data_IF_336867777209
#
_entry.id   IF_336867777209
#
_cell.length_a   1.000
_cell.length_b   1.000
_cell.length_c   1.000
_cell.angle_alpha   90.00
_cell.angle_beta   90.00
_cell.angle_gamma   90.00
#
_symmetry.space_group_name_H-M   'P 1'
#
loop_
_entity.id
_entity.type
_entity.pdbx_description
1 polymer ?
#
# COMPACT_ATOMS: atom_id res chain seq x y z
N UNK A 1 -15.78 -7.99 -25.62
CA UNK A 1 -16.12 -7.84 -24.36
C UNK A 1 -15.66 -5.90 -24.28
N UNK A 2 -16.26 -5.34 -23.55
CA UNK A 2 -15.43 -3.94 -22.97
C UNK A 2 -13.76 -4.33 -21.92
N UNK A 3 -12.67 -3.62 -22.35
CA UNK A 3 -12.11 -3.76 -21.47
C UNK A 3 -12.07 -2.94 -20.27
N UNK A 4 -13.15 -2.09 -20.21
CA UNK A 4 -13.14 -1.02 -18.94
C UNK A 4 -14.52 -1.91 -18.38
N UNK A 5 -15.01 -2.82 -18.30
CA UNK A 5 -15.90 -3.73 -17.62
C UNK A 5 -15.06 -4.45 -17.23
N UNK A 6 -14.79 -5.69 -18.36
CA UNK A 6 -14.14 -6.99 -17.54
C UNK A 6 -12.83 -6.69 -16.45
N UNK A 7 -11.89 -6.24 -16.75
CA UNK A 7 -10.63 -5.83 -16.08
C UNK A 7 -10.96 -5.27 -14.64
N UNK A 8 -12.06 -4.18 -14.46
CA UNK A 8 -12.36 -3.97 -13.22
C UNK A 8 -13.34 -4.94 -12.36
N UNK A 9 -14.30 -5.76 -12.94
CA UNK A 9 -14.88 -7.08 -12.79
C UNK A 9 -13.83 -8.11 -12.25
N UNK A 10 -13.36 -8.53 -13.04
CA UNK A 10 -11.68 -9.53 -12.81
C UNK A 10 -10.69 -8.83 -11.21
N UNK A 11 -10.39 -7.24 -11.11
CA UNK A 11 -9.64 -7.05 -10.06
C UNK A 11 -10.92 -7.06 -8.66
N UNK A 12 -12.14 -6.94 -9.46
CA UNK A 12 -12.74 -6.96 -7.75
C UNK A 12 -13.15 -8.15 -7.28
N UNK A 13 -13.48 -9.13 -8.31
CA UNK A 13 -13.68 -10.44 -7.92
C UNK A 13 -12.22 -11.38 -7.01
N UNK A 14 -11.27 -10.93 -8.18
CA UNK A 14 -10.02 -11.69 -7.19
C UNK A 14 -9.49 -10.45 -5.87
N UNK A 15 -10.05 -9.80 -5.79
CA UNK A 15 -9.65 -8.68 -4.54
C UNK A 15 -10.57 -9.20 -3.45
N UNK A 16 -11.86 -9.29 -3.59
CA UNK A 16 -12.33 -10.09 -2.88
C UNK A 16 -12.81 -11.48 -2.31
N UNK A 17 -12.12 -12.32 -3.29
CA UNK A 17 -11.57 -13.68 -3.04
C UNK A 17 -10.21 -14.06 -1.88
N UNK A 18 -9.45 -12.58 -2.15
CA UNK A 18 -8.31 -12.58 -1.52
C UNK A 18 -8.59 -12.16 -0.07
N UNK A 19 -9.86 -10.88 -0.12
CA UNK A 19 -9.95 -10.25 1.32
C UNK A 19 -10.48 -11.31 2.10
N UNK A 20 -11.91 -12.45 1.47
CA UNK A 20 -11.90 -13.41 2.29
C UNK A 20 -11.28 -14.55 2.89
N UNK A 21 -10.20 -14.96 2.12
CA UNK A 21 -9.26 -15.85 2.66
C UNK A 21 -8.10 -14.75 3.57
N UNK A 22 -7.31 -13.74 3.42
CA UNK A 22 -7.16 -12.88 4.75
C UNK A 22 -8.13 -13.19 5.97
N UNK A 23 -9.58 -12.79 5.29
CA UNK A 23 -10.11 -12.87 6.86
C UNK A 23 -10.21 -14.11 7.42
N UNK A 24 -10.49 -15.21 6.48
CA UNK A 24 -10.16 -16.48 7.38
C UNK A 24 -9.35 -16.76 7.94
N UNK A 25 -8.20 -16.71 7.52
CA UNK A 25 -6.97 -16.60 8.18
C UNK A 25 -6.75 -16.07 9.18
N UNK A 26 -7.18 -14.79 9.55
CA UNK A 26 -6.91 -13.92 10.67
C UNK A 26 -7.73 -14.55 12.11
N UNK A 27 -8.81 -14.93 11.56
CA UNK A 27 -10.13 -15.77 11.92
C UNK A 27 -9.33 -17.00 12.90
N UNK A 28 -8.87 -17.34 12.58
CA UNK A 28 -8.01 -18.54 13.00
C UNK A 28 -6.87 -18.46 13.65
N UNK A 29 -6.19 -17.13 13.13
CA UNK A 29 -4.67 -16.59 14.19
C UNK A 29 -4.40 -15.72 14.88
N UNK A 30 -5.86 -14.58 14.97
CA UNK A 30 -6.00 -13.41 15.11
C UNK A 30 -4.68 -12.64 15.11
N UNK A 31 -3.83 -12.75 14.18
CA UNK A 31 -2.74 -11.66 14.07
C UNK A 31 -3.68 -10.12 13.41
N UNK A 32 -3.25 -8.94 13.71
CA UNK A 32 -3.77 -7.59 14.05
C UNK A 32 -3.86 -7.50 12.11
N UNK A 33 -2.31 -7.55 11.60
CA UNK A 33 -2.21 -7.40 10.46
C UNK A 33 -2.78 -8.15 9.31
N UNK A 34 -3.53 -9.23 9.48
CA UNK A 34 -3.92 -10.11 8.61
C UNK A 34 -5.75 -9.19 8.46
N UNK A 35 -5.95 -9.14 9.62
CA UNK A 35 -7.28 -7.87 9.49
C UNK A 35 -7.03 -6.75 8.93
N UNK A 36 -6.00 -6.37 8.93
CA UNK A 36 -6.04 -4.77 7.97
C UNK A 36 -5.84 -5.35 6.84
N UNK A 37 -5.19 -6.28 6.43
CA UNK A 37 -4.60 -6.46 5.03
C UNK A 37 -6.24 -7.49 4.27
N UNK A 38 -6.94 -8.02 5.11
CA UNK A 38 -8.23 -8.01 4.73
C UNK A 38 -9.17 -7.02 4.48
N UNK A 39 -8.88 -6.05 5.22
CA UNK A 39 -9.96 -4.65 5.15
C UNK A 39 -9.29 -4.00 3.55
N UNK A 40 -8.33 -3.93 4.10
CA UNK A 40 -7.51 -2.95 2.90
C UNK A 40 -7.95 -3.84 0.94
N UNK A 41 -7.81 -5.19 1.46
CA UNK A 41 -8.39 -6.38 -0.18
C UNK A 41 -9.99 -5.80 -0.05
N UNK A 42 -10.62 -5.58 1.20
CA UNK A 42 -11.97 -5.53 0.69
C UNK A 42 -12.48 -4.10 -0.10
N UNK A 43 -11.74 -2.80 0.67
CA UNK A 43 -11.90 -1.75 0.34
C UNK A 43 -11.14 -2.11 -1.40
N UNK A 44 -10.42 -2.21 -1.41
CA UNK A 44 -9.63 -2.61 -3.00
C UNK A 44 -10.95 -3.29 -4.01
N UNK A 45 -11.67 -4.49 -3.29
CA UNK A 45 -12.43 -5.03 -4.57
C UNK A 45 -13.92 -4.12 -3.99
N UNK A 46 -14.16 -3.61 -3.54
CA UNK A 46 -15.15 -2.34 -3.42
C UNK A 46 -15.17 -1.31 -4.44
N UNK A 47 -13.87 -1.18 -4.51
CA UNK A 47 -13.24 0.63 -5.38
C UNK A 47 -13.34 -0.70 -6.93
N UNK A 48 -12.62 -1.69 -7.31
CA UNK A 48 -13.01 -1.98 -8.50
C UNK A 48 -14.34 -2.18 -9.25
N UNK A 49 -15.32 -2.91 -8.03
CA UNK A 49 -16.49 -3.22 -7.94
C UNK A 49 -17.05 -2.02 -8.71
N UNK A 50 -17.08 -0.43 -7.90
CA UNK A 50 -17.70 0.36 -8.76
C UNK A 50 -17.00 0.98 -9.64
N UNK A 51 -15.59 0.75 -10.47
CA UNK A 51 -15.56 0.79 -12.31
C UNK A 51 -16.24 0.05 -13.21
N UNK A 52 -16.34 -1.40 -12.26
CA UNK A 52 -17.34 -1.71 -12.93
C UNK A 52 -18.43 -1.66 -13.28
N UNK A 53 -18.95 -1.24 -12.09
CA UNK A 53 -20.30 -0.85 -12.39
C UNK A 53 -20.77 0.52 -12.88
N UNK A 54 -19.60 1.21 -13.03
CA UNK A 54 -19.62 2.60 -13.44
C UNK A 54 -19.40 2.51 -15.06
N UNK A 55 -18.55 1.53 -15.82
CA UNK A 55 -18.21 0.99 -17.45
C UNK A 55 -19.71 0.18 -17.28
N UNK A 56 -20.08 -0.58 -16.53
CA UNK A 56 -21.37 -1.55 -17.05
C UNK A 56 -22.65 -0.71 -17.46
N UNK A 57 -22.77 -0.48 -16.19
CA UNK A 57 -24.40 0.49 -15.90
C UNK A 57 -24.15 2.00 -16.36
N UNK A 58 -22.99 2.40 -16.05
CA UNK A 58 -23.00 3.76 -16.28
C UNK A 58 -22.92 4.50 -15.04
N UNK A 59 -22.21 6.00 -15.17
CA UNK A 59 -21.99 6.99 -13.71
C UNK A 59 -23.35 7.32 -13.06
N UNK A 60 -22.81 7.58 -11.61
CA UNK A 60 -24.26 8.32 -10.70
C UNK A 60 -22.93 9.15 -9.80
N UNK A 61 -23.17 10.19 -8.90
CA UNK A 61 -22.86 11.13 -8.34
C UNK A 61 -22.22 9.88 -7.03
N UNK A 62 -23.37 9.10 -5.99
CA UNK A 62 -23.09 8.61 -5.58
C UNK A 62 -22.03 7.46 -5.25
N UNK A 63 -22.10 6.61 -7.00
CA UNK A 63 -21.10 5.81 -7.07
C UNK A 63 -19.25 6.79 -7.61
N UNK A 64 -19.89 8.03 -8.02
CA UNK A 64 -18.24 8.29 -8.25
C UNK A 64 -17.43 8.61 -6.67
N UNK A 65 -18.71 8.81 -5.95
CA UNK A 65 -17.96 9.34 -4.49
C UNK A 65 -17.68 7.97 -3.49
N UNK A 66 -18.26 7.47 -3.95
CA UNK A 66 -17.94 5.86 -3.44
C UNK A 66 -16.20 5.36 -4.01
N UNK A 67 -16.18 5.73 -5.24
CA UNK A 67 -14.68 5.00 -6.34
C UNK A 67 -13.88 6.15 -5.69
N UNK A 68 -13.95 7.26 -5.53
CA UNK A 68 -13.23 8.15 -5.23
C UNK A 68 -12.52 8.08 -3.78
N UNK A 69 -13.48 7.88 -3.24
CA UNK A 69 -12.98 7.42 -1.96
C UNK A 69 -12.70 5.86 -1.23
N UNK A 70 -12.74 5.49 -1.47
CA UNK A 70 -12.88 3.60 -1.59
C UNK A 70 -11.17 3.54 -2.22
N UNK A 71 -11.02 3.85 -3.46
CA UNK A 71 -10.02 3.29 -4.59
C UNK A 71 -9.23 4.44 -4.33
N UNK A 72 -9.15 5.74 -4.84
CA UNK A 72 -8.43 6.95 -4.68
C UNK A 72 -7.52 6.87 -3.79
N UNK A 73 -8.10 7.01 -2.31
CA UNK A 73 -7.82 7.52 -0.77
C UNK A 73 -7.69 5.65 -0.07
N UNK A 74 -8.17 5.56 -0.16
CA UNK A 74 -8.41 4.31 1.21
C UNK A 74 -7.41 3.15 0.64
N UNK A 75 -7.37 2.32 -0.59
CA UNK A 75 -6.92 1.13 -0.46
C UNK A 75 -5.50 1.40 -0.19
N UNK A 76 -4.84 2.20 -0.86
CA UNK A 76 -2.87 1.95 -0.25
C UNK A 76 -3.02 1.87 1.13
N UNK A 77 -3.15 3.33 1.95
CA UNK A 77 -2.96 3.47 3.19
C UNK A 77 -3.70 2.15 4.22
N UNK A 78 -4.95 1.75 3.53
CA UNK A 78 -4.44 0.77 4.71
C UNK A 78 -4.02 -0.96 4.33
N UNK A 79 -3.76 -1.15 2.98
CA UNK A 79 -2.47 -2.42 2.73
C UNK A 79 -1.43 -1.48 3.23
N UNK A 80 -0.93 -0.37 3.03
CA UNK A 80 0.59 -0.42 3.71
C UNK A 80 0.54 0.26 5.42
N UNK A 81 -0.61 -0.03 5.63
CA UNK A 81 -1.00 -0.39 7.48
C UNK A 81 -0.66 -1.25 7.77
N UNK A 82 -1.25 -2.78 7.28
CA UNK A 82 -0.95 -4.22 7.68
C UNK A 82 0.31 -4.29 7.84
N UNK A 83 0.96 -3.56 6.78
CA UNK A 83 2.63 -3.84 6.69
C UNK A 83 3.51 -3.06 7.72
N UNK A 84 3.11 -1.93 8.30
CA UNK A 84 3.41 -1.50 10.00
C UNK A 84 2.96 -2.73 10.43
N UNK A 85 1.65 -3.20 11.14
CA UNK A 85 1.69 -3.66 12.02
C UNK A 85 2.61 -5.18 12.06
N UNK A 86 2.81 -5.82 11.01
CA UNK A 86 3.35 -6.68 10.24
C UNK A 86 4.37 -6.65 11.59
N UNK A 87 5.56 -5.52 10.76
CA UNK A 87 6.91 -4.71 11.12
C UNK A 87 6.78 -4.24 12.73
N UNK A 88 6.27 -4.75 13.40
CA UNK A 88 5.46 -3.59 15.11
C UNK A 88 6.96 -3.49 15.37
N UNK A 89 7.53 -4.70 15.12
CA UNK A 89 8.93 -5.14 16.42
C UNK A 89 10.05 -4.80 15.88
N UNK A 90 10.28 -4.02 14.91
CA UNK A 90 11.24 -3.89 14.37
C UNK A 90 11.71 -2.13 13.89
N UNK A 91 12.53 -2.10 13.62
CA UNK A 91 12.92 -1.03 13.73
C UNK A 91 11.88 -0.06 12.22
N UNK A 92 11.11 -0.41 11.84
CA UNK A 92 10.89 -0.38 10.41
C UNK A 92 10.32 1.40 10.27
N UNK A 93 10.05 1.71 11.94
CA UNK A 93 9.33 2.98 12.22
C UNK A 93 10.29 3.88 11.57
N UNK A 94 11.56 3.90 11.66
CA UNK A 94 12.23 4.96 10.32
C UNK A 94 12.19 5.13 9.06
N UNK A 95 11.90 3.77 8.51
CA UNK A 95 11.36 3.90 7.17
C UNK A 95 10.26 4.36 6.78
N UNK A 96 9.35 3.77 7.66
CA UNK A 96 7.62 4.49 7.76
C UNK A 96 8.01 6.17 7.88
N UNK A 97 9.05 6.65 8.57
CA UNK A 97 8.81 7.97 9.11
C UNK A 97 9.38 8.60 7.74
N UNK A 98 10.30 8.37 6.80
CA UNK A 98 10.86 8.61 5.70
C UNK A 98 9.40 8.50 4.64
N UNK A 99 8.48 7.50 5.00
CA UNK A 99 7.42 7.37 3.84
C UNK A 99 6.30 8.60 4.18
N UNK A 100 6.08 8.97 5.28
CA UNK A 100 5.38 10.50 5.79
C UNK A 100 6.08 11.31 5.26
N UNK A 101 7.35 11.50 5.65
CA UNK A 101 8.22 12.62 5.12
C UNK A 101 8.07 12.72 3.37
N UNK A 102 7.91 11.92 2.40
CA UNK A 102 8.02 11.98 1.28
C UNK A 102 6.70 12.06 1.01
N UNK A 103 5.29 11.80 1.60
CA UNK A 103 3.91 11.52 1.27
C UNK A 103 3.69 12.95 1.72
N UNK A 104 4.12 13.57 2.44
CA UNK A 104 4.21 15.16 2.98
C UNK A 104 4.25 16.15 1.89
N UNK A 105 5.68 15.89 1.51
CA UNK A 105 6.23 16.54 0.02
C UNK A 105 5.39 16.46 -1.20
N UNK A 106 5.54 15.00 -1.44
CA UNK A 106 5.36 14.81 -2.54
C UNK A 106 3.40 15.13 -2.63
N UNK A 107 3.35 15.35 -1.61
CA UNK A 107 1.71 16.42 -1.65
C UNK A 107 1.63 17.58 -1.89
N UNK A 108 2.78 18.07 -1.09
CA UNK A 108 2.85 19.30 -1.11
C UNK A 108 3.06 20.22 -2.73
N UNK A 109 4.19 19.34 -3.35
CA UNK A 109 4.42 19.18 -4.93
C UNK A 109 3.91 19.00 -6.07
N UNK A 110 2.65 18.21 -5.27
CA UNK A 110 1.30 17.73 -6.57
C UNK A 110 0.58 18.83 -6.81
N UNK A 111 0.27 19.70 -5.50
CA UNK A 111 -0.29 20.65 -5.15
C UNK A 111 0.48 22.08 -6.29
N UNK A 112 1.65 22.13 -5.84
CA UNK A 112 2.81 23.11 -6.53
C UNK A 112 2.76 23.33 -8.23
N UNK A 113 2.32 21.94 -8.70
CA UNK A 113 2.53 21.34 -9.78
C UNK A 113 1.15 22.34 -10.38
N UNK A 114 0.02 21.37 -10.08
CA UNK A 114 -1.23 21.31 -10.49
C UNK A 114 -2.59 22.57 -10.16
N UNK A 115 -1.73 23.56 -9.36
CA UNK A 115 -2.52 24.17 -8.23
C UNK A 115 -4.31 23.73 -8.14
N UNK A 116 -4.62 23.06 -7.23
CA UNK A 116 -5.63 22.66 -7.21
C UNK A 116 -6.51 23.82 -6.93
N UNK A 117 -8.15 24.00 -7.75
CA UNK A 117 -8.44 24.82 -7.16
C UNK A 117 -9.33 24.36 -5.63
N UNK A 118 -9.87 25.30 -4.66
CA UNK A 118 -10.01 24.90 -3.59
C UNK A 118 -9.34 24.30 -2.34
N UNK A 119 -7.76 24.27 -2.75
CA UNK A 119 -6.60 23.65 -2.04
C UNK A 119 -6.85 24.18 -0.27
N UNK A 120 -6.75 25.56 -0.21
CA UNK A 120 -7.03 26.87 0.90
C UNK A 120 -5.37 26.41 2.02
N UNK A 121 -5.58 26.56 3.03
CA UNK A 121 -4.18 25.52 3.83
C UNK A 121 -4.09 24.21 3.91
N UNK A 122 -4.69 23.54 2.93
CA UNK A 122 -4.90 22.18 2.65
C UNK A 122 -3.42 21.45 2.96
N UNK A 123 -2.29 22.23 1.70
CA UNK A 123 -1.15 21.61 1.17
C UNK A 123 -0.25 21.90 2.44
N UNK A 124 0.33 23.04 2.87
CA UNK A 124 0.70 22.89 4.27
C UNK A 124 0.34 22.85 5.41
N UNK A 125 -1.00 22.34 5.74
CA UNK A 125 -1.55 21.61 7.33
C UNK A 125 -0.99 19.91 6.77
N UNK A 126 -1.33 19.49 5.47
CA UNK A 126 -0.76 17.66 5.50
C UNK A 126 0.90 18.01 5.00
N UNK A 127 1.51 18.84 4.69
CA UNK A 127 2.94 18.44 4.32
C UNK A 127 3.25 18.75 6.07
N UNK A 128 3.01 19.57 7.22
CA UNK A 128 3.28 20.03 8.61
C UNK A 128 2.63 18.79 9.55
N UNK A 129 1.72 18.07 9.29
CA UNK A 129 1.10 16.85 9.82
C UNK A 129 2.14 15.94 9.41
N UNK A 130 2.25 15.51 8.61
CA UNK A 130 3.57 14.41 7.58
C UNK A 130 4.67 14.56 8.82
N UNK A 131 4.65 16.08 8.57
CA UNK A 131 6.41 15.92 9.27
C UNK A 131 6.31 15.84 10.69
N UNK A 132 5.59 16.45 11.20
CA UNK A 132 5.39 16.06 12.74
C UNK A 132 4.80 15.08 13.05
N UNK A 133 3.81 13.80 13.04
CA UNK A 133 3.91 12.14 12.63
C UNK A 133 5.40 11.52 12.04
N UNK A 134 6.40 12.54 11.41
CA UNK A 134 7.24 11.75 10.95
C UNK A 134 8.59 11.22 12.37
N UNK A 135 8.29 12.86 12.98
CA UNK A 135 9.20 13.37 13.95
C UNK A 135 8.72 12.75 14.96
N UNK A 136 7.25 12.42 15.31
CA UNK A 136 6.66 11.22 16.65
C UNK A 136 7.05 9.93 16.57
N UNK A 137 7.16 9.52 15.25
CA UNK A 137 7.29 7.86 14.99
C UNK A 137 8.85 7.84 15.28
N UNK A 138 9.91 9.02 14.79
CA UNK A 138 11.15 8.72 15.18
C UNK A 138 11.46 8.17 16.35
N UNK A 139 10.81 9.19 17.13
CA UNK A 139 10.81 9.61 18.51
C UNK A 139 10.29 8.14 19.59
N UNK A 140 9.59 7.84 19.06
CA UNK A 140 8.76 6.18 19.46
C UNK A 140 9.63 5.35 19.18
N UNK A 141 9.95 4.87 17.97
CA UNK A 141 10.91 4.26 17.06
C UNK A 141 12.55 3.72 17.94
N UNK A 142 12.43 5.17 18.25
CA UNK A 142 14.19 5.40 18.87
C UNK A 142 14.33 5.23 20.26
N UNK A 143 12.82 5.30 20.92
CA UNK A 143 12.49 4.82 22.44
C UNK A 143 12.53 3.39 22.39
N UNK A 144 12.39 2.65 21.67
CA UNK A 144 11.64 1.36 21.20
C UNK A 144 10.34 0.88 21.70
N UNK A 145 9.38 1.92 21.78
CA UNK A 145 7.98 1.93 22.30
C UNK A 145 7.34 1.64 20.57
N UNK A 146 6.84 0.58 20.91
CA UNK A 146 6.02 -0.21 19.71
C UNK A 146 4.44 0.54 19.31
N UNK A 147 4.26 1.44 20.56
CA UNK A 147 3.02 2.57 20.33
C UNK A 147 2.96 3.50 19.01
N UNK A 148 4.18 3.44 18.30
CA UNK A 148 4.12 4.01 16.72
C UNK A 148 3.12 3.58 15.80
N UNK A 149 2.98 2.21 15.74
CA UNK A 149 1.85 1.46 14.95
C UNK A 149 1.07 1.71 15.16
N UNK A 150 0.77 2.50 16.53
CA UNK A 150 -0.82 2.53 17.03
C UNK A 150 -1.21 4.11 16.61
N UNK A 151 -0.26 4.98 16.30
CA UNK A 151 -0.15 6.33 16.01
C UNK A 151 -0.11 5.93 14.49
N UNK A 152 0.61 5.24 13.90
CA UNK A 152 0.08 5.21 12.43
C UNK A 152 -1.34 5.09 11.63
N UNK A 153 -1.70 3.92 12.69
CA UNK A 153 -3.04 2.87 12.67
C UNK A 153 -4.16 4.71 12.46
N UNK A 154 -4.18 5.54 13.74
CA UNK A 154 -4.97 6.30 13.98
C UNK A 154 -4.48 7.43 13.26
N UNK A 155 -4.12 7.35 12.64
CA UNK A 155 -3.50 7.96 11.31
C UNK A 155 -4.31 7.91 9.88
N UNK A 156 -4.55 6.53 9.95
CA UNK A 156 -4.96 5.92 8.19
C UNK A 156 -6.79 5.83 9.09
N UNK A 157 -7.14 5.18 10.45
CA UNK A 157 -8.51 5.72 10.47
C UNK A 157 -9.42 6.91 10.71
N UNK A 158 -8.32 7.61 10.73
CA UNK A 158 -8.48 9.17 11.40
C UNK A 158 -8.79 9.86 10.15
N UNK A 159 -8.04 10.04 9.07
CA UNK A 159 -7.62 10.25 7.81
C UNK A 159 -8.53 9.49 7.10
N UNK A 160 -9.04 8.32 6.78
CA UNK A 160 -10.29 7.50 6.54
C UNK A 160 -11.17 8.61 7.20
N UNK A 161 -11.74 8.58 7.90
CA UNK A 161 -12.83 9.24 8.41
C UNK A 161 -12.89 11.12 8.34
N UNK A 162 -11.84 11.64 8.02
CA UNK A 162 -11.80 12.85 7.78
C UNK A 162 -12.11 13.18 6.35
N UNK A 163 -11.72 11.80 5.46
CA UNK A 163 -11.62 11.95 3.80
C UNK A 163 -13.08 11.59 3.60
N UNK A 164 -14.15 11.14 4.58
CA UNK A 164 -15.05 10.52 4.31
C UNK A 164 -16.08 11.62 4.60
N UNK A 165 -16.21 12.58 5.44
CA UNK A 165 -16.74 13.69 5.63
C UNK A 165 -16.55 14.48 4.56
N UNK A 166 -15.51 14.96 4.30
CA UNK A 166 -15.11 15.85 3.17
C UNK A 166 -15.58 15.45 1.35
N UNK A 167 -15.70 13.88 1.52
CA UNK A 167 -15.95 13.56 0.75
C UNK A 167 -17.67 13.81 0.15
N UNK A 168 -18.20 13.69 1.66
CA UNK A 168 -20.04 13.29 1.39
C UNK A 168 -20.16 15.10 1.52
N UNK A 169 -19.50 16.28 1.96
CA UNK A 169 -19.91 17.18 2.23
C UNK A 169 -19.41 18.29 0.82
N UNK A 170 -18.04 17.72 0.08
CA UNK A 170 -18.02 18.63 -1.17
C UNK A 170 -19.20 18.55 -1.98
N UNK A 171 -19.43 19.72 -2.58
CA UNK A 171 -20.29 20.02 -3.97
C UNK A 171 -19.51 19.63 -4.89
N UNK A 172 -20.27 18.62 -5.93
CA UNK A 172 -19.95 18.15 -7.03
C UNK A 172 -20.78 19.18 -8.39
N UNK A 173 -20.22 19.67 -9.33
CA UNK A 173 -20.66 20.33 -10.45
C UNK A 173 -21.62 19.30 -11.49
N UNK A 174 -22.77 19.57 -11.41
CA UNK A 174 -23.67 18.52 -12.40
C UNK A 174 -22.82 17.89 -14.05
N UNK A 175 -23.23 16.58 -13.99
CA UNK A 175 -23.70 15.42 -13.21
C UNK A 175 -23.29 14.92 -12.20
N UNK A 176 -22.33 15.44 -11.59
CA UNK A 176 -21.78 15.07 -10.23
C UNK A 176 -20.72 13.68 -10.50
N UNK A 177 -20.21 13.23 -11.87
CA UNK A 177 -18.92 12.77 -11.88
C UNK A 177 -18.46 13.05 -13.17
N UNK A 178 -17.19 12.64 -13.69
CA UNK A 178 -16.48 13.14 -14.53
C UNK A 178 -15.57 11.82 -14.83
N UNK A 179 -15.64 11.19 -16.56
CA UNK A 179 -14.62 10.08 -16.75
C UNK A 179 -13.53 10.83 -17.88
N UNK A 180 -12.77 10.52 -18.23
CA UNK A 180 -11.80 10.94 -19.01
C UNK A 180 -12.49 10.43 -20.81
N UNK A 181 -12.48 11.80 -21.72
CA UNK A 181 -13.27 11.89 -22.71
C UNK A 181 -12.61 10.25 -23.52
N UNK A 182 -11.53 9.68 -23.76
CA UNK A 182 -11.11 8.94 -24.69
C UNK A 182 -10.69 7.66 -24.08
N UNK A 183 -10.86 7.49 -22.36
CA UNK A 183 -11.13 5.84 -22.23
C UNK A 183 -11.72 5.56 -20.74
N UNK A 184 -12.75 6.87 -21.12
CA UNK A 184 -13.86 6.62 -20.07
C UNK A 184 -13.93 5.91 -19.09
N UNK A 185 -12.36 6.13 -18.32
CA UNK A 185 -11.72 5.68 -16.85
C UNK A 185 -12.36 7.40 -15.98
N UNK A 186 -12.71 6.65 -14.68
CA UNK A 186 -12.88 7.89 -13.90
C UNK A 186 -11.96 8.82 -13.44
N UNK A 187 -12.04 9.75 -13.10
CA UNK A 187 -11.28 11.01 -12.86
C UNK A 187 -11.39 11.78 -11.72
N UNK A 188 -10.35 12.15 -10.49
CA UNK A 188 -10.78 12.74 -9.55
C UNK A 188 -10.93 14.32 -9.85
N UNK A 189 -11.12 15.20 -10.88
CA UNK A 189 -10.98 16.23 -11.61
C UNK A 189 -12.08 17.11 -10.76
N UNK A 190 -13.60 16.90 -10.66
CA UNK A 190 -14.62 17.12 -9.86
C UNK A 190 -14.15 17.74 -8.41
N UNK A 191 -13.20 16.94 -7.44
CA UNK A 191 -13.24 16.84 -6.33
C UNK A 191 -12.48 18.06 -5.86
N UNK A 192 -12.76 19.05 -4.92
CA UNK A 192 -11.80 20.21 -4.50
C UNK A 192 -10.36 19.45 -3.88
N UNK A 193 -9.64 20.32 -3.86
CA UNK A 193 -8.04 20.56 -4.03
C UNK A 193 -7.52 20.21 -2.56
N UNK A 194 -8.38 20.29 -1.44
CA UNK A 194 -8.22 20.25 -0.19
C UNK A 194 -8.39 18.49 0.39
N UNK A 195 -9.53 17.71 -0.53
CA UNK A 195 -9.83 16.59 -0.84
C UNK A 195 -9.02 15.58 -1.90
N UNK A 196 -8.60 15.88 -2.43
CA UNK A 196 -7.77 15.53 -3.96
C UNK A 196 -5.96 15.22 -3.57
N UNK A 197 -5.47 16.23 -2.59
CA UNK A 197 -4.50 16.20 -1.56
C UNK A 197 -4.09 14.99 -0.94
N UNK A 198 -5.43 14.34 -0.01
CA UNK A 198 -5.41 12.70 0.52
C UNK A 198 -5.21 12.01 -0.23
N UNK A 199 -5.16 12.09 -1.64
CA UNK A 199 -4.79 11.25 -2.52
C UNK A 199 -3.38 10.51 -2.68
N UNK A 200 -2.29 10.99 -2.54
CA UNK A 200 -1.05 11.65 -3.17
C UNK A 200 -0.99 10.72 -1.49
N UNK A 201 -1.34 11.76 -0.16
CA UNK A 201 -0.95 11.85 0.90
C UNK A 201 -1.01 9.95 1.10
N UNK A 202 -2.18 9.23 0.88
CA UNK A 202 -2.36 8.02 1.51
C UNK A 202 -1.47 6.91 0.65
N UNK A 203 -1.38 7.21 -0.78
CA UNK A 203 -0.99 6.34 -1.59
C UNK A 203 0.47 6.78 -1.77
N UNK A 204 1.00 7.47 -1.35
CA UNK A 204 2.42 7.45 -1.27
C UNK A 204 2.53 6.71 -0.34
N UNK A 205 2.37 7.33 1.00
CA UNK A 205 2.88 6.51 2.39
C UNK A 205 2.66 4.77 2.42
N UNK A 206 1.73 4.71 2.08
CA UNK A 206 0.80 3.32 1.67
C UNK A 206 1.85 2.38 0.73
N UNK A 207 1.65 3.10 -0.58
CA UNK A 207 2.75 1.75 -1.27
C UNK A 207 4.21 1.95 -0.87
N UNK A 208 4.74 3.15 -0.78
CA UNK A 208 5.82 2.83 -0.40
C UNK A 208 6.33 2.19 0.91
N UNK A 209 5.20 2.00 2.14
CA UNK A 209 5.65 1.37 3.32
C UNK A 209 5.04 -0.59 2.55
N UNK A 210 4.21 -0.30 1.89
CA UNK A 210 4.12 -2.43 1.01
C UNK A 210 5.34 -2.25 0.71
N UNK A 211 5.74 -1.53 -0.44
CA UNK A 211 7.12 -2.18 -1.26
C UNK A 211 8.24 -1.94 -0.04
N UNK A 212 8.52 -1.19 0.95
CA UNK A 212 9.84 -1.13 1.50
C UNK A 212 9.89 -2.42 2.59
N UNK A 213 8.22 -2.60 3.17
CA UNK A 213 8.39 -3.66 4.35
C UNK A 213 8.25 -5.11 3.44
N UNK A 214 8.00 -5.18 2.16
CA UNK A 214 7.77 -6.10 1.42
C UNK A 214 9.46 -6.53 1.15
N UNK A 215 10.26 -5.66 0.36
CA UNK A 215 11.73 -5.72 0.26
C UNK A 215 12.71 -6.15 1.93
N UNK A 216 12.07 -5.07 2.46
CA UNK A 216 12.89 -5.61 3.88
C UNK A 216 12.59 -6.88 4.50
N UNK A 217 10.99 -7.54 3.98
CA UNK A 217 11.11 -8.67 4.21
C UNK A 217 12.04 -9.64 3.67
N UNK A 218 11.89 -9.64 2.43
CA UNK A 218 12.57 -10.03 1.43
C UNK A 218 14.67 -10.20 2.03
N UNK A 219 14.71 -9.05 2.24
CA UNK A 219 16.41 -9.28 2.91
C UNK A 219 16.60 -9.87 3.89
N UNK A 220 15.75 -9.84 4.89
CA UNK A 220 15.68 -10.78 5.88
C UNK A 220 15.76 -12.38 5.94
N UNK A 221 15.47 -12.93 4.40
CA UNK A 221 15.50 -14.08 4.63
C UNK A 221 16.55 -14.40 3.21
N UNK A 222 16.62 -13.59 2.90
CA UNK A 222 18.07 -13.83 1.72
C UNK A 222 19.28 -14.42 2.04
N UNK A 223 20.22 -15.15 1.04
CA UNK A 223 21.39 -15.20 1.99
C UNK A 223 22.34 -13.49 2.11
N UNK A 224 22.94 -13.38 2.58
CA UNK A 224 23.46 -12.39 3.50
C UNK A 224 24.61 -11.78 3.12
N UNK A 225 24.70 -11.03 2.26
CA UNK A 225 25.84 -10.37 1.40
C UNK A 225 26.11 -8.62 1.95
N UNK A 226 27.33 -8.96 3.59
CA UNK A 226 27.57 -7.43 3.91
C UNK A 226 28.50 -6.57 3.52
N UNK A 227 28.36 -6.02 2.20
CA UNK A 227 29.44 -5.48 2.14
C UNK A 227 29.87 -4.28 2.95
N UNK A 228 28.68 -3.37 3.85
CA UNK A 228 29.21 -2.13 4.79
C UNK A 228 28.64 -2.99 6.14
N UNK A 229 29.81 -3.31 7.06
CA UNK A 229 28.88 -3.88 8.29
C UNK A 229 28.61 -1.97 8.81
N UNK A 230 27.90 -2.43 9.85
CA UNK A 230 27.41 -1.06 10.69
C UNK A 230 27.09 -1.62 11.74
N UNK A 231 27.04 -1.06 13.13
CA UNK A 231 26.83 -1.47 14.47
C UNK A 231 25.69 -0.75 14.83
N UNK A 232 24.81 -1.87 15.19
CA UNK A 232 23.44 -1.30 15.34
C UNK A 232 22.94 -1.42 16.89
N UNK A 233 24.20 -1.72 17.82
CA UNK A 233 23.85 -1.57 19.41
C UNK A 233 25.48 -1.26 20.23
N UNK A 234 25.21 -0.09 20.85
CA UNK A 234 26.10 -0.25 22.03
C UNK A 234 27.09 0.81 22.57
N UNK A 235 26.69 2.06 22.13
CA UNK A 235 27.73 3.20 22.74
C UNK A 235 26.49 4.65 22.72
N UNK A 236 27.47 5.81 22.74
CA UNK A 236 27.00 7.19 23.40
C UNK A 236 26.09 7.18 22.35
N UNK A 237 24.80 8.56 22.44
CA UNK A 237 23.89 8.47 21.22
C UNK A 237 24.45 9.22 19.65
N UNK A 238 25.31 10.14 20.40
CA UNK A 238 26.20 9.80 18.77
C UNK A 238 26.30 8.66 18.14
N UNK A 239 27.05 7.90 18.67
CA UNK A 239 27.49 6.82 17.98
C UNK A 239 26.15 6.05 17.23
N UNK A 240 24.60 6.01 17.71
CA UNK A 240 23.87 5.55 17.48
C UNK A 240 22.86 6.47 16.53
N UNK A 241 23.30 7.89 15.76
CA UNK A 241 22.94 8.60 15.02
C UNK A 241 23.62 8.35 14.00
N UNK A 242 25.15 7.92 14.11
CA UNK A 242 25.98 7.53 13.11
C UNK A 242 25.34 6.29 12.25
N UNK A 243 25.16 5.52 13.41
CA UNK A 243 24.91 3.89 12.90
C UNK A 243 23.64 4.37 12.10
N UNK A 244 22.30 5.13 12.20
CA UNK A 244 21.21 5.43 11.65
C UNK A 244 21.41 5.86 10.17
N UNK A 245 22.68 6.76 10.03
CA UNK A 245 22.75 7.71 8.46
C UNK A 245 23.70 6.34 7.81
N UNK A 246 24.18 5.63 8.73
CA UNK A 246 25.02 4.75 7.77
C UNK A 246 24.53 3.76 7.66
N UNK A 247 23.07 3.23 8.23
CA UNK A 247 22.13 2.75 7.89
C UNK A 247 21.35 2.52 6.40
N UNK A 248 21.04 3.85 6.46
CA UNK A 248 20.39 4.21 4.99
C UNK A 248 21.14 4.10 3.40
N UNK A 249 22.22 3.53 3.66
CA UNK A 249 23.17 3.89 2.55
C UNK A 249 23.69 2.04 3.01
N UNK A 250 23.95 1.56 3.72
CA UNK A 250 23.90 0.24 4.04
C UNK A 250 23.09 -0.62 3.69
N UNK A 251 22.04 -0.57 3.85
CA UNK A 251 20.82 -1.65 3.68
C UNK A 251 20.64 -1.57 2.13
N UNK A 252 20.59 -0.43 1.24
CA UNK A 252 20.70 -0.46 0.27
C UNK A 252 21.54 -1.80 -0.65
N UNK A 253 22.97 -0.91 -0.23
CA UNK A 253 24.45 -1.52 -0.68
C UNK A 253 23.74 -2.99 -0.54
N UNK A 254 24.03 -3.36 1.18
CA UNK A 254 24.02 -4.88 1.25
C UNK A 254 23.04 -5.81 0.87
N UNK A 255 21.48 -5.08 0.51
CA UNK A 255 20.52 -5.72 0.04
C UNK A 255 20.89 -6.47 -1.77
N UNK A 256 21.85 -4.82 -2.38
CA UNK A 256 21.87 -5.56 -4.05
C UNK A 256 23.09 -6.55 -4.21
N UNK A 257 23.88 -6.40 -2.99
CA UNK A 257 25.17 -7.09 -2.99
C UNK A 257 24.75 -8.92 -2.65
N UNK A 258 23.45 -8.78 -2.42
CA UNK A 258 22.71 -10.39 -1.66
C UNK A 258 22.28 -10.98 -2.69
N UNK A 259 21.59 -10.02 -3.86
CA UNK A 259 20.78 -10.46 -4.93
C UNK A 259 21.18 -12.02 -5.95
N UNK A 260 22.74 -11.23 -6.23
CA UNK A 260 23.56 -12.62 -6.93
C UNK A 260 23.22 -13.94 -6.13
N UNK A 261 23.47 -14.07 -4.39
CA UNK A 261 23.43 -15.11 -4.28
C UNK A 261 21.95 -15.93 -3.90
N UNK A 262 21.16 -14.79 -4.19
CA UNK A 262 19.48 -15.47 -3.84
C UNK A 262 19.05 -15.72 -5.28
N UNK A 263 19.63 -15.49 -6.26
CA UNK A 263 19.12 -15.98 -7.73
C UNK A 263 19.77 -17.06 -7.99
N UNK A 264 21.01 -17.14 -7.70
CA UNK A 264 21.32 -18.91 -7.42
C UNK A 264 20.96 -19.91 -6.78
N UNK A 265 20.71 -19.42 -5.58
CA UNK A 265 19.68 -19.96 -4.99
C UNK A 265 18.21 -20.32 -5.00
N UNK A 266 17.76 -19.60 -5.93
CA UNK A 266 16.27 -19.74 -6.80
C UNK A 266 16.45 -20.37 -7.77
N UNK A 267 17.67 -20.54 -8.34
CA UNK A 267 18.12 -21.61 -9.76
C UNK A 267 18.12 -22.75 -9.26
N UNK A 268 18.81 -23.37 -7.95
CA UNK A 268 18.62 -23.79 -7.21
C UNK A 268 17.58 -25.10 -6.75
N UNK A 269 16.30 -24.28 -6.63
CA UNK A 269 15.36 -24.55 -5.97
C UNK A 269 15.48 -24.57 -3.42
N UNK A 270 16.78 -23.90 -3.87
CA UNK A 270 17.27 -23.80 -2.18
C UNK A 270 17.00 -22.43 -1.46
N UNK A 271 16.30 -21.33 -2.17
CA UNK A 271 16.01 -20.29 -1.68
C UNK A 271 14.32 -20.00 -0.74
N UNK A 272 14.24 -19.73 0.68
CA UNK A 272 13.58 -19.56 1.52
C UNK A 272 12.16 -18.69 0.40
N UNK A 273 10.64 -19.70 0.62
CA UNK A 273 10.27 -19.28 -0.12
C UNK A 273 9.73 -17.70 0.24
N UNK A 274 9.52 -17.40 1.41
CA UNK A 274 9.03 -16.13 1.72
C UNK A 274 10.20 -15.08 1.05
N UNK A 275 11.35 -14.90 0.19
CA UNK A 275 12.26 -14.06 -0.66
C UNK A 275 11.12 -13.59 -2.29
N UNK A 276 10.62 -14.64 -3.20
CA UNK A 276 9.92 -14.75 -4.20
C UNK A 276 8.59 -14.22 -3.90
N UNK A 277 7.86 -14.84 -3.09
CA UNK A 277 6.62 -14.50 -1.98
C UNK A 277 6.37 -12.92 -1.65
N UNK A 278 7.34 -12.30 -0.81
CA UNK A 278 7.45 -10.90 -0.64
C UNK A 278 8.08 -10.05 -2.17
N UNK A 279 8.78 -10.17 -3.13
CA UNK A 279 9.39 -9.69 -4.21
C UNK A 279 7.92 -9.86 -5.25
N UNK A 280 7.33 -10.62 -5.32
CA UNK A 280 6.16 -10.50 -5.58
C UNK A 280 4.85 -9.32 -5.33
N UNK A 281 4.45 -9.43 -3.67
CA UNK A 281 3.77 -8.51 -3.24
C UNK A 281 4.47 -7.28 -3.22
N UNK A 282 5.75 -7.03 -3.74
CA UNK A 282 6.25 -5.83 -4.05
C UNK A 282 5.82 -5.57 -5.28
N UNK A 283 6.08 -6.01 -6.34
CA UNK A 283 5.65 -6.05 -7.66
C UNK A 283 4.23 -5.71 -7.86
N UNK A 284 3.39 -6.20 -6.91
CA UNK A 284 1.85 -6.07 -7.23
C UNK A 284 1.35 -4.58 -6.52
N UNK A 285 2.45 -4.08 -5.67
CA UNK A 285 2.31 -2.61 -4.88
C UNK A 285 2.73 -1.93 -5.60
N UNK A 286 3.47 -1.90 -6.39
CA UNK A 286 4.72 -1.25 -7.38
C UNK A 286 4.07 -0.95 -8.47
N UNK A 287 3.10 -1.69 -8.84
CA UNK A 287 2.85 -1.44 -10.31
C UNK A 287 1.15 -0.72 -10.08
N UNK A 288 0.37 -0.80 -9.30
CA UNK A 288 -0.98 0.37 -9.08
C UNK A 288 -0.60 1.50 -8.33
N UNK A 289 0.82 1.66 -7.56
CA UNK A 289 1.17 2.87 -7.58
C UNK A 289 2.03 3.86 -8.71
N UNK A 290 2.35 3.25 -9.59
CA UNK A 290 2.99 3.99 -10.59
C UNK A 290 1.65 4.30 -12.05
N UNK A 291 0.61 3.23 -11.92
CA UNK A 291 -0.46 3.69 -12.58
C UNK A 291 -1.62 4.58 -12.09
N UNK A 292 -1.65 4.03 -11.24
CA UNK A 292 -2.31 5.37 -10.21
C UNK A 292 -1.65 6.87 -10.02
N UNK A 293 -0.52 6.82 -10.45
CA UNK A 293 0.14 8.07 -10.57
C UNK A 293 -0.06 8.33 -11.59
N UNK A 294 0.21 7.38 -13.00
CA UNK A 294 0.06 7.46 -14.00
C UNK A 294 -0.80 8.52 -14.51
N UNK A 295 -2.26 8.33 -14.12
CA UNK A 295 -3.81 8.89 -13.78
C UNK A 295 -3.92 9.84 -13.58
N UNK A 296 -3.25 10.86 -12.74
CA UNK A 296 -2.60 11.90 -12.29
C UNK A 296 -2.14 12.76 -13.46
N UNK A 297 -1.15 12.23 -13.91
CA UNK A 297 -0.62 12.81 -14.98
C UNK A 297 -1.60 12.80 -16.43
N UNK A 298 -2.39 12.70 -16.44
CA UNK A 298 -3.42 12.34 -17.33
C UNK A 298 -3.10 10.72 -18.20
N UNK A 299 -2.46 10.04 -18.01
CA UNK A 299 -2.38 8.87 -18.54
C UNK A 299 -2.89 7.35 -18.01
N UNK A 300 -4.45 7.82 -18.35
CA UNK A 300 -5.42 6.56 -17.89
C UNK A 300 -5.40 5.43 -18.23
N UNK A 301 -4.46 5.37 -19.64
CA UNK A 301 -4.99 3.95 -20.28
C UNK A 301 -4.08 2.43 -20.04
N UNK A 302 -3.29 2.93 -18.90
CA UNK A 302 -2.82 1.37 -18.27
C UNK A 302 -3.18 1.50 -16.68
N UNK A 303 -4.39 2.14 -16.27
CA UNK A 303 -4.97 1.99 -15.03
C UNK A 303 -6.15 0.82 -14.62
N UNK A 304 -6.60 0.38 -15.18
CA UNK A 304 -6.96 -0.90 -14.97
C UNK A 304 -6.47 -2.18 -15.19
N UNK A 305 -5.66 -2.35 -16.18
CA UNK A 305 -4.48 -3.30 -15.87
C UNK A 305 -3.49 -3.41 -15.26
N UNK A 306 -3.14 -1.82 -14.69
CA UNK A 306 -1.75 -1.79 -13.69
C UNK A 306 -2.94 -2.38 -12.33
N UNK A 307 -3.93 -2.23 -12.15
CA UNK A 307 -5.07 -2.64 -10.82
C UNK A 307 -4.86 -3.91 -11.14
N UNK A 308 -5.52 -4.75 -12.07
CA UNK A 308 -5.57 -5.71 -11.84
C UNK A 308 -4.25 -6.95 -11.93
N UNK A 309 -3.08 -6.35 -12.65
CA UNK A 309 -2.04 -7.24 -12.52
C UNK A 309 -1.19 -6.92 -10.92
N UNK A 310 -1.23 -5.50 -10.09
CA UNK A 310 -1.58 -5.30 -9.11
C UNK A 310 -1.76 -6.23 -8.09
N UNK A 311 -3.25 -6.72 -8.27
CA UNK A 311 -4.18 -7.36 -7.08
C UNK A 311 -3.53 -8.90 -7.59
N UNK A 312 -3.25 -9.43 -8.94
CA UNK A 312 -2.55 -10.93 -9.21
C UNK A 312 -1.12 -10.88 -8.55
N UNK A 313 -0.01 -10.04 -8.74
CA UNK A 313 0.99 -10.42 -8.28
C UNK A 313 0.87 -10.40 -6.59
N UNK A 314 -0.26 -9.30 -5.72
CA UNK A 314 -0.30 -9.46 -4.60
C UNK A 314 -0.80 -10.75 -4.08
N UNK A 315 -1.59 -11.48 -4.37
CA UNK A 315 -2.35 -12.59 -4.39
C UNK A 315 -1.62 -14.06 -4.38
N UNK A 316 -0.60 -13.69 -5.38
CA UNK A 316 0.08 -14.72 -5.96
C UNK A 316 1.35 -14.86 -5.11
N UNK A 317 1.98 -13.80 -4.68
CA UNK A 317 2.59 -13.19 -3.88
C UNK A 317 2.33 -13.70 -2.16
N UNK A 318 1.11 -13.78 -2.06
CA UNK A 318 0.61 -14.31 -0.49
C UNK A 318 0.46 -15.73 -0.71
N UNK A 319 -0.04 -16.14 -1.74
CA UNK A 319 -0.09 -17.56 -1.88
C UNK A 319 1.11 -18.65 -1.81
N UNK A 320 1.63 -18.02 -2.61
CA UNK A 320 3.36 -18.44 -2.27
C UNK A 320 3.90 -18.50 -1.01
N UNK A 321 3.33 -17.12 -0.03
CA UNK A 321 4.22 -17.11 1.32
C UNK A 321 3.02 -17.87 2.20
N UNK A 322 2.27 -18.92 1.65
CA UNK A 322 1.07 -19.74 2.93
C UNK A 322 1.14 -21.08 2.02
N UNK A 323 1.61 -21.43 1.23
CA UNK A 323 1.85 -22.85 1.04
C UNK A 323 3.23 -23.84 1.61
N UNK A 324 3.60 -22.54 2.52
CA UNK A 324 5.35 -23.21 3.38
C UNK A 324 4.61 -23.21 4.34
N UNK A 325 3.01 -22.66 5.26
CA UNK A 325 2.68 -23.02 6.46
C UNK A 325 1.68 -23.65 6.55
N UNK A 326 1.44 -24.58 5.26
CA UNK A 326 0.34 -25.81 5.15
C UNK A 326 -1.33 -25.38 5.64
N UNK A 327 -1.51 -23.99 5.37
CA UNK A 327 -3.13 -24.09 5.87
C UNK A 327 -3.51 -23.30 4.17
N UNK A 328 -4.36 -23.37 3.68
CA UNK A 328 -5.04 -22.53 2.49
C UNK A 328 -6.34 -23.27 2.87
N UNK A 329 -7.37 -22.86 3.90
CA UNK A 329 -8.67 -22.89 4.13
C UNK A 329 -9.57 -22.30 3.00
N UNK A 330 -10.58 -22.69 1.82
CA UNK A 330 -11.30 -22.64 1.35
C UNK A 330 -12.35 -21.49 2.49
N UNK A 331 -12.66 -20.60 2.29
CA UNK A 331 -13.29 -19.31 2.13
C UNK A 331 -14.78 -19.75 3.04
N UNK A 332 -15.20 -19.45 3.76
CA UNK A 332 -16.90 -20.06 3.81
C UNK A 332 -16.55 -21.90 4.68
N UNK A 333 -15.80 -22.24 4.63
CA UNK A 333 -15.84 -24.18 4.81
C UNK A 333 -14.96 -24.03 5.86
N UNK A 334 -14.70 -25.46 6.76
CA UNK A 334 -14.09 -26.42 7.45
C UNK A 334 -12.85 -26.51 7.06
N UNK A 335 -12.82 -26.95 5.41
CA UNK A 335 -11.79 -27.53 4.64
C UNK A 335 -10.72 -26.92 4.21
N UNK A 336 -9.52 -27.77 4.77
CA UNK A 336 -8.25 -27.58 4.32
C UNK A 336 -8.08 -28.02 2.71
N UNK A 337 -7.09 -27.18 1.87
CA UNK A 337 -6.60 -27.45 0.72
C UNK A 337 -5.34 -28.27 0.96
N UNK A 338 -5.25 -29.42 1.51
CA UNK A 338 -3.91 -30.45 1.71
C UNK A 338 -3.53 -30.46 -0.07
N UNK A 339 -2.01 -30.52 0.00
CA UNK A 339 -1.47 -30.87 -1.30
C UNK A 339 -0.94 -32.72 -0.76
N UNK A 340 -1.62 -33.43 -1.35
CA UNK A 340 -1.19 -34.93 -1.50
C UNK A 340 0.13 -34.84 -1.73
N UNK A 341 1.31 -35.06 -0.86
CA UNK A 341 2.53 -35.77 -0.84
C UNK A 341 3.04 -36.12 -2.12
N UNK A 342 3.29 -35.82 -3.26
CA UNK A 342 4.05 -36.31 -4.40
C UNK A 342 5.48 -36.54 -4.40
#
# INVERSE_FOLDING_TARGET
>A
MDPNVVLPFASSALSLVFAAVLATQWRARRRPYQLIWAVGMLWYGLSAGTEFLGGALGWSEPLYRAWYLIGAIWVAGWLGLGTVYLLARTRFGYAFAVCLGLAGLFTFLTWKKYDYPNSGVAPFAYLGIAALLAVAVVVLTWRRDDRWVHLAGGVVVGGSLVSLVMALTASLPAPGWVVDPVTRIPTGELFPGYLRLLTPFFNITGAFVLVLGALYSAYMFMPKRRLIRYDRGGGRPLNRIAGVLVAIVAIPLNFLASLPGALVQLGRGQLHSRVPATILIAIGGLIPAITSGANRFGATSAFFVGELLGVVFLFAGFLVSIEVTRDVRIPFTNRAIHRAEA
#
